data_IF_180641611349
#
_entry.id   IF_180641611349
#
_cell.length_a   1.000
_cell.length_b   1.000
_cell.length_c   1.000
_cell.angle_alpha   90.00
_cell.angle_beta   90.00
_cell.angle_gamma   90.00
#
_symmetry.space_group_name_H-M   'P 1'
#
loop_
_entity.id
_entity.type
_entity.pdbx_description
1 polymer ?
#
# COMPACT_ATOMS: atom_id res chain seq x y z
N UNK A 1 37.48 51.30 18.07
CA UNK A 1 38.38 49.79 18.36
C UNK A 1 39.36 49.30 18.93
N UNK A 2 38.86 48.67 19.31
CA UNK A 2 39.65 47.07 19.97
C UNK A 2 39.71 46.12 19.11
N UNK A 3 40.76 45.33 19.23
CA UNK A 3 41.07 43.81 17.80
C UNK A 3 40.92 42.95 18.17
N UNK A 4 40.15 42.23 16.91
CA UNK A 4 40.19 40.62 17.54
C UNK A 4 41.31 39.53 17.59
N UNK A 5 41.26 38.89 18.68
CA UNK A 5 42.38 37.58 18.63
C UNK A 5 42.37 36.89 17.81
N UNK A 6 43.29 36.65 16.94
CA UNK A 6 43.63 35.43 15.67
C UNK A 6 43.14 34.03 16.05
N UNK A 7 42.35 33.14 15.56
CA UNK A 7 42.02 31.91 15.63
C UNK A 7 43.55 30.71 15.51
N UNK A 8 44.06 30.15 16.25
CA UNK A 8 44.92 28.83 16.07
C UNK A 8 44.16 28.00 15.21
N UNK A 9 44.60 27.77 14.14
CA UNK A 9 44.21 26.69 12.96
C UNK A 9 44.92 25.47 13.49
N UNK A 10 43.87 24.75 13.70
CA UNK A 10 44.06 23.28 14.11
C UNK A 10 44.35 22.29 12.70
N UNK A 11 45.69 21.90 12.95
CA UNK A 11 46.37 21.33 11.61
C UNK A 11 45.24 19.60 11.80
N UNK A 12 44.31 19.10 11.59
CA UNK A 12 44.05 17.89 11.22
C UNK A 12 44.52 16.92 10.52
N UNK A 13 45.16 15.67 10.66
CA UNK A 13 46.04 14.98 9.95
C UNK A 13 45.30 14.53 8.58
N UNK A 14 45.61 14.64 7.29
CA UNK A 14 45.36 14.11 6.38
C UNK A 14 45.78 11.82 6.42
N UNK A 15 44.32 11.89 6.55
CA UNK A 15 44.19 10.27 7.13
C UNK A 15 42.58 9.84 6.73
N UNK A 16 42.41 9.91 5.44
CA UNK A 16 40.93 8.69 5.34
C UNK A 16 39.80 10.14 4.53
N UNK A 17 38.73 10.10 3.91
CA UNK A 17 38.03 11.45 3.79
C UNK A 17 37.34 10.76 4.98
N UNK A 18 36.32 11.81 5.49
CA UNK A 18 35.21 11.88 6.58
C UNK A 18 34.12 11.08 6.49
N UNK A 19 33.45 9.86 6.67
CA UNK A 19 32.53 8.61 6.53
C UNK A 19 30.89 9.81 6.11
N UNK A 20 30.74 9.26 4.17
CA UNK A 20 29.73 10.38 4.00
C UNK A 20 28.79 9.69 4.81
N UNK A 21 27.49 10.29 5.44
CA UNK A 21 26.24 10.20 5.68
C UNK A 21 25.27 10.06 4.63
N UNK A 22 24.80 8.64 4.33
CA UNK A 22 23.92 8.07 3.47
C UNK A 22 23.00 8.33 4.06
N UNK A 23 21.88 9.35 3.87
CA UNK A 23 20.73 10.31 4.14
C UNK A 23 19.60 9.53 3.53
N UNK A 24 18.48 8.92 3.71
CA UNK A 24 17.42 8.28 2.73
C UNK A 24 17.37 7.14 1.63
N UNK A 25 18.88 7.23 1.17
CA UNK A 25 18.71 5.99 -0.08
C UNK A 25 18.43 4.48 0.41
N UNK A 26 18.66 4.28 1.87
CA UNK A 26 18.75 2.52 2.26
C UNK A 26 17.44 2.46 2.41
N UNK A 27 15.85 3.16 2.36
CA UNK A 27 15.19 2.36 2.20
C UNK A 27 13.98 3.03 1.51
N UNK A 28 13.71 2.60 0.57
CA UNK A 28 12.22 2.56 0.29
C UNK A 28 11.22 2.30 0.67
N UNK A 29 10.01 3.05 0.85
CA UNK A 29 8.87 2.84 1.42
C UNK A 29 7.77 1.93 0.61
N UNK A 30 7.53 0.61 1.47
CA UNK A 30 6.60 -0.13 0.77
C UNK A 30 4.95 0.68 0.25
N UNK A 31 5.25 0.48 -1.02
CA UNK A 31 3.71 1.45 -1.33
C UNK A 31 2.03 0.93 -0.18
N UNK A 32 1.58 2.15 -0.23
CA UNK A 32 0.55 2.51 0.69
C UNK A 32 -0.69 1.00 0.73
N UNK A 33 -1.02 0.60 1.55
CA UNK A 33 -2.20 -0.68 1.60
C UNK A 33 -3.42 -0.25 0.91
N UNK A 34 -3.45 1.02 0.88
CA UNK A 34 -4.66 1.54 -0.12
C UNK A 34 -4.12 1.44 -1.37
N UNK A 35 -3.23 1.32 -2.07
CA UNK A 35 -2.81 1.21 -3.43
C UNK A 35 -2.99 -0.44 -3.64
N UNK A 36 -2.97 -1.09 -2.81
CA UNK A 36 -3.20 -3.06 -3.43
C UNK A 36 -4.51 -2.85 -4.12
N UNK A 37 -4.26 -3.60 -5.40
CA UNK A 37 -5.33 -4.14 -6.18
C UNK A 37 -5.83 -5.24 -5.72
N UNK A 38 -7.02 -5.89 -4.81
CA UNK A 38 -7.68 -6.39 -4.54
C UNK A 38 -8.32 -7.16 -5.79
N UNK A 39 -7.48 -8.30 -6.07
CA UNK A 39 -7.97 -8.94 -7.70
C UNK A 39 -9.27 -9.62 -7.18
N UNK A 40 -10.48 -8.96 -6.89
CA UNK A 40 -11.42 -9.48 -7.23
C UNK A 40 -12.15 -9.74 -8.11
N UNK A 41 -12.99 -10.97 -8.10
CA UNK A 41 -13.16 -11.68 -9.47
C UNK A 41 -15.05 -10.93 -9.83
N UNK A 42 -15.16 -10.80 -11.26
CA UNK A 42 -16.28 -9.92 -11.99
C UNK A 42 -17.93 -10.82 -10.78
N UNK A 43 -17.37 -12.10 -10.69
CA UNK A 43 -18.77 -12.60 -10.11
C UNK A 43 -18.36 -13.88 -9.18
N UNK A 44 -18.96 -14.20 -7.99
CA UNK A 44 -19.13 -14.93 -7.18
C UNK A 44 -20.48 -15.85 -6.72
N UNK A 45 -20.24 -17.06 -6.43
CA UNK A 45 -21.13 -17.95 -6.43
C UNK A 45 -21.60 -18.25 -5.06
N UNK A 46 -22.62 -18.72 -4.15
CA UNK A 46 -22.56 -19.58 -3.20
C UNK A 46 -22.28 -20.63 -2.82
N UNK A 47 -21.34 -21.01 -2.04
CA UNK A 47 -20.30 -22.00 -1.24
C UNK A 47 -21.78 -22.87 -0.52
N UNK A 48 -21.92 -24.41 -0.94
CA UNK A 48 -23.08 -24.89 -0.41
C UNK A 48 -22.49 -26.52 -0.79
N UNK A 49 -22.18 -27.26 0.52
CA UNK A 49 -21.73 -28.64 0.64
C UNK A 49 -20.11 -28.38 -0.65
N UNK A 50 -19.50 -27.62 -0.03
CA UNK A 50 -18.43 -28.09 -0.95
C UNK A 50 -17.77 -27.77 -2.14
N UNK A 51 -19.50 -26.89 -2.71
CA UNK A 51 -19.45 -26.63 -3.76
C UNK A 51 -19.68 -24.91 -4.13
N UNK A 52 -19.41 -24.84 -5.15
CA UNK A 52 -19.91 -22.90 -5.90
C UNK A 52 -21.18 -23.52 -6.61
N UNK A 53 -22.17 -22.85 -6.34
CA UNK A 53 -23.38 -23.06 -6.70
C UNK A 53 -23.91 -21.72 -7.85
N UNK A 54 -24.80 -21.98 -8.31
CA UNK A 54 -25.62 -21.00 -8.53
C UNK A 54 -26.78 -20.64 -7.51
N UNK A 55 -27.13 -19.19 -7.54
CA UNK A 55 -28.32 -19.03 -6.76
C UNK A 55 -29.33 -19.79 -7.32
N UNK A 56 -30.44 -20.58 -6.82
CA UNK A 56 -31.62 -21.08 -7.17
C UNK A 56 -32.26 -20.17 -7.94
N UNK A 57 -32.56 -18.63 -7.20
CA UNK A 57 -33.17 -17.80 -7.64
C UNK A 57 -32.72 -17.00 -9.21
N UNK A 58 -31.68 -17.27 -9.58
CA UNK A 58 -31.19 -16.81 -10.86
C UNK A 58 -30.66 -15.58 -10.62
N UNK A 59 -30.52 -14.95 -9.42
CA UNK A 59 -30.42 -13.45 -9.29
C UNK A 59 -29.31 -13.04 -8.49
N UNK A 60 -28.79 -11.98 -8.81
CA UNK A 60 -27.32 -11.59 -8.34
C UNK A 60 -27.59 -10.22 -7.92
N UNK A 61 -26.73 -9.81 -6.62
CA UNK A 61 -26.54 -8.35 -6.66
C UNK A 61 -25.31 -7.74 -6.79
N UNK A 62 -25.67 -6.23 -6.97
CA UNK A 62 -23.96 -5.63 -7.20
C UNK A 62 -23.33 -5.28 -5.96
N UNK A 63 -22.28 -5.31 -5.81
CA UNK A 63 -21.23 -5.00 -4.68
C UNK A 63 -20.74 -3.56 -5.46
N UNK A 64 -20.91 -2.54 -4.72
CA UNK A 64 -20.08 -1.25 -5.14
C UNK A 64 -19.54 -0.49 -4.11
N UNK A 65 -18.12 -0.39 -4.53
CA UNK A 65 -17.03 0.67 -3.45
C UNK A 65 -17.55 1.72 -2.97
N UNK A 66 -17.88 1.65 -2.06
CA UNK A 66 -17.85 2.90 -1.23
C UNK A 66 -17.56 4.55 -1.72
N UNK A 67 -16.29 4.27 -1.70
CA UNK A 67 -15.36 5.23 -2.29
C UNK A 67 -15.68 6.26 -3.31
N UNK A 68 -16.39 5.25 -4.52
CA UNK A 68 -16.54 5.99 -5.46
C UNK A 68 -17.48 5.52 -6.66
N UNK A 69 -18.75 4.73 -5.85
CA UNK A 69 -19.81 4.18 -6.20
C UNK A 69 -19.38 3.39 -7.82
N UNK A 70 -18.72 2.92 -7.97
CA UNK A 70 -18.24 1.94 -8.90
C UNK A 70 -18.26 0.44 -8.80
N UNK A 71 -19.36 -0.30 -9.64
CA UNK A 71 -19.04 -2.07 -9.21
C UNK A 71 -18.14 -2.53 -9.54
N UNK A 72 -17.98 -3.16 -8.62
CA UNK A 72 -16.44 -4.34 -8.07
C UNK A 72 -16.75 -5.79 -8.50
N UNK A 73 -18.20 -6.10 -8.30
CA UNK A 73 -18.35 -7.55 -8.62
C UNK A 73 -19.68 -7.77 -8.55
N UNK A 74 -20.53 -8.85 -8.72
CA UNK A 74 -21.99 -9.37 -8.50
C UNK A 74 -21.44 -10.74 -7.34
N UNK A 75 -22.59 -10.73 -6.69
CA UNK A 75 -22.92 -11.83 -5.62
C UNK A 75 -23.95 -12.46 -6.11
N UNK A 76 -24.23 -13.54 -5.81
CA UNK A 76 -25.38 -14.46 -5.99
C UNK A 76 -26.19 -14.68 -4.58
N UNK A 77 -27.65 -13.93 -5.41
CA UNK A 77 -28.60 -13.49 -3.90
C UNK A 77 -29.50 -14.97 -3.43
N UNK A 78 -28.43 -15.39 -2.52
CA UNK A 78 -29.48 -16.64 -1.83
C UNK A 78 -31.15 -16.50 -1.73
N UNK A 79 -31.92 -17.47 -2.11
CA UNK A 79 -33.11 -17.20 -1.44
C UNK A 79 -33.85 -18.84 -0.98
N UNK A 80 -35.03 -18.69 -0.85
CA UNK A 80 -35.69 -19.96 -0.04
C UNK A 80 -35.07 -21.24 -1.05
N UNK A 81 -34.91 -22.22 -0.25
CA UNK A 81 -34.65 -23.48 -0.27
C UNK A 81 -35.48 -24.16 -1.42
#
# INVERSE_FOLDING_TARGET
MPTLPAAKKSTRAAGRPAPELIFGDLWEFDPSPESADPKLKARYELFIDGKFVAPKGGKYFDSINPANEQKLAEIALAGPA
#
